data_IF_728366540933
#
_entry.id   IF_728366540933
#
_cell.length_a   1.000
_cell.length_b   1.000
_cell.length_c   1.000
_cell.angle_alpha   90.00
_cell.angle_beta   90.00
_cell.angle_gamma   90.00
#
_symmetry.space_group_name_H-M   'P 1'
#
loop_
_entity.id
_entity.type
_entity.pdbx_description
1 polymer ?
#
# COMPACT_ATOMS: atom_id res chain seq x y z
N UNK A 1 -22.37 22.39 -8.67
CA UNK A 1 -21.55 22.20 -7.50
C UNK A 1 -20.44 21.09 -8.28
N UNK A 2 -19.15 21.87 -7.42
CA UNK A 2 -18.22 21.02 -7.68
C UNK A 2 -18.20 19.32 -7.89
N UNK A 3 -18.19 18.59 -8.46
CA UNK A 3 -17.59 17.19 -8.43
C UNK A 3 -16.90 17.16 -7.69
N UNK A 4 -17.03 16.40 -6.49
CA UNK A 4 -15.75 16.64 -5.15
C UNK A 4 -15.07 14.79 -5.77
N UNK A 5 -14.31 15.26 -6.70
CA UNK A 5 -13.76 13.82 -6.87
C UNK A 5 -13.05 13.00 -5.92
N UNK A 6 -13.60 11.81 -6.01
CA UNK A 6 -12.93 10.98 -5.26
C UNK A 6 -11.19 10.32 -5.31
N UNK A 7 -10.67 10.73 -4.52
CA UNK A 7 -9.25 10.09 -4.45
C UNK A 7 -8.86 8.61 -4.71
N UNK A 8 -8.73 7.89 -5.02
CA UNK A 8 -8.38 6.35 -5.17
C UNK A 8 -7.09 6.20 -4.71
N UNK A 9 -6.29 5.76 -3.70
CA UNK A 9 -4.58 5.33 -3.52
C UNK A 9 -5.29 3.65 -3.42
N UNK A 10 -3.73 3.33 -3.90
CA UNK A 10 -3.64 2.20 -3.25
C UNK A 10 -2.34 1.89 -2.54
N UNK A 11 -2.30 1.60 -1.73
CA UNK A 11 -1.00 0.98 -0.63
C UNK A 11 -0.15 -0.27 -0.66
N UNK A 12 1.00 0.47 -0.96
CA UNK A 12 1.91 -0.81 -1.22
C UNK A 12 2.13 -1.63 -0.11
N UNK A 13 2.72 -3.22 -0.13
CA UNK A 13 3.11 -4.00 1.12
C UNK A 13 4.01 -3.03 2.18
N UNK A 14 4.97 -2.64 1.52
CA UNK A 14 6.17 -1.93 2.59
C UNK A 14 5.92 -0.39 3.34
N UNK A 15 4.66 -0.35 2.86
CA UNK A 15 3.65 0.91 3.77
C UNK A 15 3.11 0.35 5.13
N UNK A 16 2.41 -0.82 4.63
CA UNK A 16 1.61 -1.59 5.39
C UNK A 16 2.64 -2.32 6.49
N UNK A 17 4.06 -2.65 6.10
CA UNK A 17 5.02 -3.39 7.09
C UNK A 17 5.51 -1.87 7.95
N UNK A 18 5.81 -1.06 7.64
CA UNK A 18 6.28 0.47 8.18
C UNK A 18 5.23 0.79 9.13
N UNK A 19 3.86 0.50 8.49
CA UNK A 19 2.71 0.72 9.66
C UNK A 19 2.64 0.04 10.97
N UNK A 20 2.99 -1.26 10.77
CA UNK A 20 3.26 -2.47 11.83
C UNK A 20 4.16 -2.13 12.82
N UNK A 21 5.29 -1.70 11.81
CA UNK A 21 6.48 -1.38 12.86
C UNK A 21 6.39 -0.09 13.50
N UNK A 22 5.33 0.36 13.31
CA UNK A 22 5.32 1.86 13.88
C UNK A 22 6.57 2.88 13.45
N UNK A 23 6.67 3.09 11.98
CA UNK A 23 7.68 3.96 11.14
C UNK A 23 6.85 5.16 10.87
N UNK A 24 7.03 6.23 11.62
CA UNK A 24 6.54 7.49 12.18
C UNK A 24 6.10 8.16 11.15
N UNK A 25 6.50 8.46 9.82
CA UNK A 25 6.64 8.87 8.60
C UNK A 25 4.63 8.30 8.41
N UNK A 26 5.04 7.15 7.64
CA UNK A 26 4.12 6.10 7.64
C UNK A 26 2.53 5.64 8.62
N UNK A 27 2.71 5.89 9.80
CA UNK A 27 1.80 5.84 10.61
C UNK A 27 1.18 7.26 10.18
N UNK A 28 1.58 8.22 10.40
CA UNK A 28 1.44 9.77 10.41
C UNK A 28 0.66 9.73 8.89
N UNK A 29 1.06 9.58 7.96
CA UNK A 29 0.37 9.56 6.62
C UNK A 29 -1.05 8.95 6.74
N UNK A 30 -0.56 7.79 6.96
CA UNK A 30 -2.27 6.36 6.85
C UNK A 30 -3.27 7.42 7.76
N UNK A 31 -2.74 7.25 9.38
CA UNK A 31 -3.60 8.16 10.08
C UNK A 31 -4.21 9.49 9.56
N UNK A 32 -3.50 10.08 8.71
CA UNK A 32 -4.16 11.32 8.07
C UNK A 32 -4.87 11.35 7.33
N UNK A 33 -4.66 10.19 6.23
CA UNK A 33 -5.68 9.16 5.21
C UNK A 33 -7.18 9.16 6.00
N UNK A 34 -6.59 8.00 7.12
CA UNK A 34 -7.87 7.44 7.47
C UNK A 34 -9.40 8.05 8.72
N UNK A 35 -8.45 9.25 8.89
CA UNK A 35 -9.19 10.01 10.30
C UNK A 35 -9.38 11.65 9.58
N UNK A 36 -8.57 12.22 8.72
CA UNK A 36 -8.84 13.33 8.56
C UNK A 36 -9.51 13.64 7.49
N UNK A 37 -10.08 12.75 6.11
CA UNK A 37 -9.79 13.00 4.91
C UNK A 37 -11.35 12.28 4.47
N UNK A 38 -12.34 12.08 4.46
CA UNK A 38 -13.44 11.44 3.81
C UNK A 38 -13.54 11.18 2.47
N UNK A 39 -12.80 11.63 1.93
CA UNK A 39 -12.90 11.85 0.09
C UNK A 39 -11.85 10.74 -0.59
N UNK A 40 -10.80 10.66 0.11
CA UNK A 40 -9.94 9.03 -0.05
C UNK A 40 -10.25 7.94 0.30
N UNK A 41 -10.73 7.06 -0.85
CA UNK A 41 -10.89 5.29 -0.85
C UNK A 41 -9.12 4.95 -0.90
N UNK A 42 -9.02 3.88 -0.03
CA UNK A 42 -7.57 3.62 0.45
C UNK A 42 -8.10 1.90 -0.05
N UNK A 43 -7.15 1.51 -0.94
CA UNK A 43 -6.86 0.72 -1.39
C UNK A 43 -5.33 -0.73 -1.15
N UNK A 44 -6.14 -1.91 -0.66
CA UNK A 44 -4.76 -2.61 -1.03
C UNK A 44 -5.20 -4.18 -1.64
N UNK A 45 -4.38 -4.82 -1.45
CA UNK A 45 -4.93 -6.38 -1.92
C UNK A 45 -4.08 -7.68 -0.96
N UNK A 46 -4.67 -8.77 -1.41
CA UNK A 46 -4.48 -10.06 -0.77
C UNK A 46 -3.02 -10.24 -1.13
N UNK A 47 -2.59 -10.08 -1.95
CA UNK A 47 -1.00 -10.22 -2.41
C UNK A 47 -0.26 -9.25 -1.14
N UNK A 48 -0.62 -7.84 -0.73
CA UNK A 48 0.08 -7.09 0.05
C UNK A 48 -0.74 -7.74 1.40
N UNK A 49 -1.29 -8.10 1.73
CA UNK A 49 -1.86 -8.84 3.19
C UNK A 49 -0.78 -9.55 3.14
N UNK A 50 -0.74 -10.80 2.41
CA UNK A 50 0.22 -11.91 2.90
C UNK A 50 1.90 -11.55 2.81
N UNK A 51 2.16 -10.75 1.83
CA UNK A 51 3.52 -10.07 1.86
C UNK A 51 3.52 -9.88 3.23
N UNK A 52 2.57 -8.80 3.88
CA UNK A 52 3.19 -7.93 5.10
C UNK A 52 3.20 -9.13 6.01
N UNK A 53 2.37 -10.24 6.10
CA UNK A 53 2.01 -11.29 7.31
C UNK A 53 3.67 -11.83 6.77
N UNK A 54 4.37 -12.81 6.08
CA UNK A 54 5.58 -13.11 5.67
C UNK A 54 6.80 -12.22 6.00
N UNK A 55 6.65 -11.19 5.45
CA UNK A 55 7.97 -10.43 5.77
C UNK A 55 7.82 -10.19 7.30
N UNK A 56 6.98 -9.77 8.29
CA UNK A 56 6.97 -9.44 9.72
C UNK A 56 7.28 -10.93 10.24
N UNK A 57 6.73 -11.67 9.67
CA UNK A 57 7.25 -13.06 10.65
C UNK A 57 8.43 -13.60 10.56
N UNK A 58 9.22 -13.19 8.80
CA UNK A 58 10.50 -13.39 8.76
C UNK A 58 11.65 -12.76 9.22
N UNK A 59 11.64 -11.51 9.45
CA UNK A 59 12.08 -10.48 10.04
C UNK A 59 12.60 -10.95 11.67
N UNK A 60 11.69 -11.67 12.16
CA UNK A 60 12.62 -12.32 13.32
C UNK A 60 13.37 -13.27 13.40
N UNK A 61 13.38 -13.93 12.65
CA UNK A 61 14.44 -15.41 11.79
C UNK A 61 15.79 -14.26 12.19
N UNK A 62 16.14 -13.53 11.70
CA UNK A 62 17.37 -12.49 11.37
C UNK A 62 17.43 -11.41 12.67
N UNK A 63 16.66 -11.51 13.18
CA UNK A 63 17.04 -10.37 14.10
C UNK A 63 15.83 -10.54 15.60
N UNK A 64 16.63 -11.24 16.65
CA UNK A 64 15.47 -11.49 17.62
C UNK A 64 14.46 -10.58 18.43
N UNK A 65 15.21 -9.05 17.92
CA UNK A 65 14.66 -7.78 18.61
C UNK A 65 13.46 -7.69 17.64
N UNK A 66 12.95 -7.75 16.63
CA UNK A 66 12.10 -6.56 16.10
C UNK A 66 11.12 -8.15 15.46
N UNK A 67 10.94 -9.63 15.83
CA UNK A 67 9.62 -10.28 15.70
C UNK A 67 8.57 -9.95 16.33
N UNK A 68 7.74 -9.90 15.39
CA UNK A 68 6.74 -9.93 15.87
C UNK A 68 5.78 -11.23 15.87
N UNK A 69 5.41 -11.66 16.88
CA UNK A 69 4.46 -12.79 16.98
C UNK A 69 3.65 -13.04 15.60
N UNK A 70 2.56 -13.63 15.86
CA UNK A 70 1.53 -14.06 14.81
C UNK A 70 0.65 -13.62 15.33
N UNK A 71 0.11 -13.54 16.64
CA UNK A 71 -0.70 -12.73 17.32
C UNK A 71 -0.66 -11.57 16.98
N UNK A 72 0.36 -10.43 17.27
CA UNK A 72 0.83 -9.37 17.21
C UNK A 72 0.72 -8.54 15.77
N UNK A 73 1.09 -9.62 14.83
CA UNK A 73 1.25 -9.73 13.88
C UNK A 73 -0.61 -9.15 13.31
N UNK A 74 -0.98 -10.14 13.35
CA UNK A 74 -2.75 -10.67 12.97
C UNK A 74 -3.22 -9.06 13.65
N UNK A 75 -3.09 -8.92 14.99
CA UNK A 75 -3.99 -7.93 15.87
C UNK A 75 -3.70 -6.12 15.50
N UNK A 76 -2.19 -6.42 14.91
CA UNK A 76 -1.88 -4.77 14.25
C UNK A 76 -2.47 -4.65 13.04
N UNK A 77 -2.80 -5.81 11.67
CA UNK A 77 -3.53 -5.95 10.64
C UNK A 77 -5.07 -5.66 11.08
N UNK A 78 -5.48 -5.91 11.60
CA UNK A 78 -7.05 -6.04 12.18
C UNK A 78 -7.38 -4.60 12.48
N UNK A 79 -6.38 -3.89 13.03
CA UNK A 79 -6.95 -2.47 13.31
C UNK A 79 -6.36 -1.22 11.92
N UNK A 80 -5.66 -2.31 11.02
CA UNK A 80 -6.11 -0.79 9.56
C UNK A 80 -6.93 -1.60 8.54
N UNK A 81 -6.63 -2.91 8.55
CA UNK A 81 -7.69 -3.60 7.23
C UNK A 81 -8.92 -3.47 6.68
N UNK A 82 -9.51 -2.98 8.20
CA UNK A 82 -11.32 -2.74 8.32
C UNK A 82 -11.11 -1.02 6.95
N UNK A 83 -10.07 -0.15 7.14
CA UNK A 83 -9.68 0.74 6.22
C UNK A 83 -9.36 0.81 4.93
N UNK A 84 -9.37 0.01 4.42
CA UNK A 84 -9.24 -0.46 3.02
C UNK A 84 -9.87 -0.86 2.37
N UNK A 85 -10.11 -1.14 1.06
CA UNK A 85 -11.03 -1.77 0.21
C UNK A 85 -9.94 -2.75 -0.19
N UNK A 86 -10.20 -4.13 -0.06
CA UNK A 86 -9.03 -5.36 -0.34
C UNK A 86 -9.48 -5.62 -1.48
N UNK A 87 -8.44 -5.90 -2.41
CA UNK A 87 -8.89 -6.68 -3.65
C UNK A 87 -8.15 -7.89 -3.72
N UNK A 88 -8.86 -9.14 -3.81
CA UNK A 88 -8.24 -10.18 -4.53
C UNK A 88 -7.67 -10.26 -5.32
N UNK A 89 -6.39 -10.97 -5.29
CA UNK A 89 -5.33 -11.45 -5.97
C UNK A 89 -5.97 -12.60 -7.04
N UNK A 90 -5.89 -12.15 -8.65
CA UNK A 90 -6.63 -13.32 -9.59
C UNK A 90 -5.19 -13.74 -10.33
N UNK A 91 -5.55 -14.82 -11.19
CA UNK A 91 -4.29 -15.15 -11.64
C UNK A 91 -4.34 -14.64 -13.14
N UNK A 92 -5.36 -13.91 -13.58
CA UNK A 92 -5.71 -12.68 -14.85
C UNK A 92 -4.18 -11.23 -14.09
N UNK A 93 -4.11 -11.34 -13.09
CA UNK A 93 -3.69 -10.10 -12.63
C UNK A 93 -2.01 -10.37 -12.84
N UNK A 94 -1.73 -11.51 -12.27
CA UNK A 94 -0.72 -12.22 -12.04
C UNK A 94 0.01 -12.31 -13.48
N UNK A 95 -0.71 -12.49 -14.73
CA UNK A 95 -0.27 -12.43 -15.89
C UNK A 95 -0.53 -11.50 -16.80
N UNK A 96 -0.89 -10.24 -16.04
CA UNK A 96 -0.84 -9.05 -16.81
C UNK A 96 0.22 -8.17 -15.78
N UNK A 97 0.50 -8.52 -14.78
CA UNK A 97 1.70 -7.98 -14.32
C UNK A 97 3.18 -8.50 -14.91
N UNK A 98 2.76 -10.32 -15.62
CA UNK A 98 4.19 -10.30 -16.19
C UNK A 98 4.67 -9.94 -17.69
N UNK A 99 3.59 -8.91 -18.25
CA UNK A 99 4.23 -8.68 -19.31
C UNK A 99 4.36 -7.22 -19.54
N UNK A 100 4.93 -6.34 -18.18
CA UNK A 100 6.21 -5.40 -17.59
C UNK A 100 7.20 -6.18 -17.57
N UNK A 101 7.85 -6.04 -18.35
CA UNK A 101 9.56 -6.06 -18.39
C UNK A 101 10.22 -5.31 -17.76
N UNK A 102 9.75 -4.11 -16.76
CA UNK A 102 10.99 -3.44 -16.65
C UNK A 102 10.99 -3.29 -14.88
N UNK A 103 10.17 -4.12 -13.84
CA UNK A 103 10.71 -4.12 -12.63
C UNK A 103 10.26 -5.67 -12.24
N UNK A 104 10.37 -6.07 -10.85
CA UNK A 104 9.50 -6.95 -10.20
C UNK A 104 8.59 -7.10 -10.31
N UNK A 105 8.13 -8.92 -10.69
CA UNK A 105 6.69 -8.93 -11.08
C UNK A 105 5.99 -8.46 -9.71
N UNK A 106 6.20 -8.56 -8.53
CA UNK A 106 5.43 -7.85 -7.38
C UNK A 106 4.53 -6.88 -7.56
N UNK A 107 6.33 -5.86 -8.16
CA UNK A 107 5.70 -4.42 -8.29
C UNK A 107 4.66 -4.06 -9.12
N UNK A 108 4.79 -5.57 -10.16
CA UNK A 108 3.99 -5.05 -11.77
C UNK A 108 2.47 -5.42 -11.11
N UNK A 109 2.27 -6.56 -10.21
CA UNK A 109 1.07 -7.02 -9.93
C UNK A 109 0.24 -5.99 -9.19
N UNK A 110 0.93 -5.34 -8.54
CA UNK A 110 0.76 -4.19 -7.70
C UNK A 110 0.28 -3.08 -8.42
N UNK A 111 1.13 -2.57 -9.14
CA UNK A 111 0.35 -1.84 -10.50
C UNK A 111 -0.79 -2.18 -10.88
N UNK A 112 -0.89 -3.31 -11.77
CA UNK A 112 -2.04 -3.72 -12.39
C UNK A 112 -3.36 -4.03 -11.07
N UNK A 113 -3.41 -4.03 -10.01
CA UNK A 113 -4.04 -3.85 -9.13
C UNK A 113 -4.39 -2.70 -8.65
N UNK A 114 -3.62 -1.66 -9.27
CA UNK A 114 -4.20 -0.04 -8.38
C UNK A 114 -4.79 0.04 -9.97
N UNK A 115 -4.32 -0.16 -11.09
CA UNK A 115 -5.29 -0.18 -12.18
C UNK A 115 -6.94 -0.49 -12.85
N UNK A 116 -6.86 -1.87 -11.63
CA UNK A 116 -8.21 -2.59 -12.34
C UNK A 116 -9.04 -1.61 -11.18
N UNK A 117 -8.75 -1.20 -10.08
CA UNK A 117 -9.41 -0.32 -9.01
C UNK A 117 -9.73 1.25 -9.55
N UNK A 118 -8.62 1.57 -10.92
CA UNK A 118 -8.59 3.06 -10.99
C UNK A 118 -7.97 3.70 -10.12
N UNK A 119 -7.06 3.19 -9.21
CA UNK A 119 -6.80 4.22 -8.84
C UNK A 119 -5.93 5.46 -8.76
N UNK A 120 -5.96 6.50 -8.89
CA UNK A 120 -5.64 7.48 -8.80
C UNK A 120 -3.93 7.84 -8.72
N UNK A 121 -3.50 6.96 -7.33
CA UNK A 121 -2.08 7.01 -6.61
C UNK A 121 -1.59 5.74 -6.38
N UNK A 122 -0.26 5.26 -5.71
CA UNK A 122 0.25 4.51 -5.52
C UNK A 122 0.72 5.15 -4.12
N UNK A 123 0.76 4.44 -2.70
CA UNK A 123 1.28 4.84 -1.67
C UNK A 123 2.64 3.91 -1.58
N UNK A 124 3.71 4.22 -1.57
CA UNK A 124 4.87 2.99 -1.46
C UNK A 124 6.39 4.21 -1.18
N UNK A 125 6.91 3.25 -0.24
CA UNK A 125 8.39 3.80 0.03
C UNK A 125 9.65 3.73 -1.08
N UNK A 126 9.03 2.54 -2.31
CA UNK A 126 9.79 2.29 -3.13
C UNK A 126 9.62 2.54 -4.36
N UNK A 127 9.44 4.32 -4.60
CA UNK A 127 9.26 5.29 -5.62
C UNK A 127 10.09 4.86 -6.83
N UNK A 128 11.22 4.29 -6.73
CA UNK A 128 11.99 3.72 -8.13
C UNK A 128 11.93 3.07 -8.96
N UNK A 129 11.06 1.82 -8.41
CA UNK A 129 10.21 0.64 -8.71
C UNK A 129 8.85 0.78 -9.64
N UNK A 130 8.32 1.88 -9.36
CA UNK A 130 7.01 2.65 -10.14
C UNK A 130 7.17 3.36 -11.15
N UNK A 131 8.33 4.19 -11.17
CA UNK A 131 8.58 5.34 -12.15
C UNK A 131 8.60 5.01 -13.99
N UNK A 132 8.66 3.62 -13.85
CA UNK A 132 8.13 2.79 -15.15
C UNK A 132 6.77 3.11 -15.79
N UNK A 133 6.21 3.35 -14.68
CA UNK A 133 4.39 3.36 -14.76
C UNK A 133 4.16 5.24 -14.69
N UNK A 134 3.90 5.75 -16.00
CA UNK A 134 3.87 7.11 -16.23
C UNK A 134 2.20 7.44 -15.83
N UNK A 135 1.36 6.86 -16.11
CA UNK A 135 -0.18 6.66 -15.74
C UNK A 135 -0.58 6.74 -14.56
N UNK A 136 0.38 6.92 -13.87
CA UNK A 136 0.13 6.98 -12.02
C UNK A 136 0.62 7.86 -11.51
N UNK A 137 -0.03 8.20 -10.60
CA UNK A 137 1.09 9.36 -9.02
C UNK A 137 1.99 8.31 -8.30
N UNK A 138 2.92 8.29 -7.83
CA UNK A 138 3.79 7.31 -6.83
C UNK A 138 3.92 8.28 -5.79
N UNK A 139 3.78 8.26 -4.78
CA UNK A 139 4.05 8.91 -3.82
C UNK A 139 4.40 8.22 -2.55
N UNK A 140 5.15 9.20 -1.59
CA UNK A 140 6.33 8.65 -0.31
C UNK A 140 4.92 8.93 0.37
N UNK A 141 4.79 7.81 1.55
CA UNK A 141 4.43 7.90 2.84
C UNK A 141 4.37 9.58 3.61
N UNK A 142 4.52 10.60 3.13
CA UNK A 142 4.71 12.27 3.76
C UNK A 142 3.89 13.00 3.95
N UNK A 143 3.55 12.99 4.97
CA UNK A 143 2.14 13.91 5.47
C UNK A 143 2.12 15.72 4.85
N UNK A 144 3.12 16.30 4.71
CA UNK A 144 3.20 17.54 3.89
C UNK A 144 3.07 17.02 2.47
N UNK A 145 3.71 15.64 1.97
CA UNK A 145 3.39 16.12 0.38
C UNK A 145 1.32 15.25 -0.46
N UNK A 146 1.50 14.92 0.73
CA UNK A 146 -0.22 14.36 0.92
C UNK A 146 -0.92 15.10 0.72
N UNK A 147 -0.75 16.65 2.09
CA UNK A 147 -1.23 17.90 1.86
C UNK A 147 -1.67 18.38 1.01
N UNK A 148 -0.10 18.62 -0.30
CA UNK A 148 -0.24 19.28 -1.22
C UNK A 148 -1.14 18.79 -2.31
N UNK A 149 -0.59 17.55 -2.81
CA UNK A 149 -1.19 16.77 -3.62
C UNK A 149 -2.50 16.24 -3.84
N UNK A 150 -3.05 16.12 -2.89
CA UNK A 150 -4.52 15.73 -2.66
C UNK A 150 -5.70 16.87 -1.80
N UNK A 151 -4.91 18.19 -2.39
CA UNK A 151 -5.57 18.92 -2.20
C UNK A 151 -6.39 19.87 -3.75
#
# INVERSE_FOLDING_TARGET
MRDCKVIRIYVDTNVLINYCTRQTNDVKALRYVFFKRRKEVLFTSTLAVVQTISKLQSAGKSNKRVAFSRETTLKKLDEILPKFTILDLCLSDIKAGFIHLNSDIEDNVHYVLSQKMKCNAILTNNIKDFTFFKDIIVMEPNLALLKQKIQ
#
